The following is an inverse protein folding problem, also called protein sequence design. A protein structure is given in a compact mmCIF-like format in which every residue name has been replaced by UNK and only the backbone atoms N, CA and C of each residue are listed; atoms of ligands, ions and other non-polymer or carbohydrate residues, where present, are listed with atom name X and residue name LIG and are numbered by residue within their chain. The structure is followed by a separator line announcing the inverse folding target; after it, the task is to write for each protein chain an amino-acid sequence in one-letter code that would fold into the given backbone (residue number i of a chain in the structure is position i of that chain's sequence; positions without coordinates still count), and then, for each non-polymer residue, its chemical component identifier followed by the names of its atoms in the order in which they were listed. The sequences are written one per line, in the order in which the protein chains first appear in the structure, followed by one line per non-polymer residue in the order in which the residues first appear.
data_IF_889468403134
#
_entry.id   IF_889468403134
#
_cell.length_a   1.000
_cell.length_b   1.000
_cell.length_c   1.000
_cell.angle_alpha   90.00
_cell.angle_beta   90.00
_cell.angle_gamma   90.00
#
_symmetry.space_group_name_H-M   'P 1'
#
loop_
_entity.id
_entity.type
_entity.pdbx_description
1 polymer ?
#
# COMPACT_ATOMS: atom_id res chain seq x y z
N UNK A 1 6.03 31.81 -21.91
CA UNK A 1 7.12 30.29 -22.95
C UNK A 1 7.56 29.39 -21.89
N UNK A 2 7.98 29.76 -20.92
CA UNK A 2 9.15 29.14 -19.79
C UNK A 2 8.19 27.93 -18.46
N UNK A 3 6.71 28.64 -18.69
CA UNK A 3 5.92 27.68 -17.58
C UNK A 3 5.44 26.20 -18.36
N UNK A 4 5.45 26.40 -19.63
CA UNK A 4 5.14 24.96 -20.37
C UNK A 4 6.12 23.64 -20.33
N UNK A 5 7.43 24.36 -20.20
CA UNK A 5 8.81 23.36 -19.61
C UNK A 5 8.52 22.76 -18.68
N UNK A 6 8.38 23.52 -17.48
CA UNK A 6 8.60 23.09 -16.11
C UNK A 6 7.87 21.56 -16.03
N UNK A 7 6.16 22.31 -16.52
CA UNK A 7 5.30 21.38 -16.40
C UNK A 7 5.52 20.22 -16.88
N UNK A 8 6.20 19.99 -18.40
CA UNK A 8 6.21 18.55 -19.23
C UNK A 8 7.49 18.16 -18.33
N UNK A 9 8.86 18.58 -17.67
CA UNK A 9 9.56 17.86 -17.46
C UNK A 9 9.03 17.17 -15.65
N UNK A 10 8.07 18.15 -15.25
CA UNK A 10 7.00 17.09 -14.10
C UNK A 10 6.49 15.96 -14.14
N UNK A 11 5.64 15.65 -15.31
CA UNK A 11 5.00 15.39 -15.90
C UNK A 11 5.55 13.70 -16.12
N UNK A 12 6.51 14.01 -17.20
CA UNK A 12 7.64 12.79 -17.99
C UNK A 12 8.42 12.26 -16.51
N UNK A 13 8.71 13.50 -15.63
CA UNK A 13 9.19 12.43 -14.53
C UNK A 13 8.32 11.66 -13.55
N UNK A 14 7.28 11.99 -13.51
CA UNK A 14 5.45 11.44 -12.77
C UNK A 14 5.60 9.89 -13.91
N UNK A 15 5.35 9.81 -14.90
CA UNK A 15 5.56 9.05 -15.76
C UNK A 15 6.81 7.82 -16.02
N UNK A 16 7.66 8.71 -15.74
CA UNK A 16 9.05 6.97 -15.80
C UNK A 16 8.73 6.50 -14.38
N UNK A 17 9.18 7.48 -13.29
CA UNK A 17 8.77 7.07 -11.67
C UNK A 17 7.52 6.04 -11.84
N UNK A 18 6.14 6.15 -12.98
CA UNK A 18 5.33 5.24 -12.66
C UNK A 18 5.46 4.31 -13.21
N UNK A 19 6.35 4.01 -14.56
CA UNK A 19 7.27 2.99 -15.04
C UNK A 19 7.96 2.80 -14.74
N UNK A 20 8.93 3.06 -13.86
CA UNK A 20 10.13 2.42 -13.21
C UNK A 20 9.86 1.54 -11.90
N UNK A 21 8.50 1.98 -11.31
CA UNK A 21 7.48 1.30 -10.26
C UNK A 21 7.54 -0.38 -10.26
N UNK A 22 7.26 -0.60 -11.47
CA UNK A 22 7.05 -1.72 -12.34
C UNK A 22 8.20 -2.87 -12.83
N UNK A 23 8.97 -2.11 -13.22
CA UNK A 23 9.92 -2.72 -13.80
C UNK A 23 11.54 -2.95 -13.11
N UNK A 24 11.60 -1.49 -11.88
CA UNK A 24 12.85 -1.34 -11.05
C UNK A 24 12.16 -0.89 -9.89
N UNK A 25 11.54 -1.40 -9.30
CA UNK A 25 10.70 -0.89 -7.82
C UNK A 25 12.01 -0.29 -7.08
N UNK A 26 13.39 -0.88 -6.46
CA UNK A 26 14.37 -0.16 -5.55
C UNK A 26 14.48 1.43 -6.13
N UNK A 27 14.93 1.16 -7.78
CA UNK A 27 15.62 2.38 -8.22
C UNK A 27 14.22 3.55 -8.67
N UNK A 28 13.31 3.34 -8.86
CA UNK A 28 12.08 4.26 -8.43
C UNK A 28 12.26 4.43 -7.07
N UNK A 29 12.23 3.89 -6.21
CA UNK A 29 12.56 3.79 -4.65
C UNK A 29 13.80 4.84 -4.14
N UNK A 30 14.71 4.37 -4.35
CA UNK A 30 15.59 5.44 -4.82
C UNK A 30 15.76 7.06 -5.11
N UNK A 31 15.22 7.12 -6.15
CA UNK A 31 14.34 8.43 -6.66
C UNK A 31 13.61 8.96 -6.15
N UNK A 32 12.70 8.71 -5.60
CA UNK A 32 11.60 8.98 -5.04
C UNK A 32 12.26 9.90 -3.59
N UNK A 33 13.35 8.65 -2.87
CA UNK A 33 13.83 9.14 -1.79
C UNK A 33 14.75 10.40 -1.64
N UNK A 34 15.06 10.72 -2.93
CA UNK A 34 15.97 11.46 -3.48
C UNK A 34 15.39 13.37 -4.14
N UNK A 35 14.02 12.75 -4.22
CA UNK A 35 13.61 13.79 -5.33
C UNK A 35 12.31 14.45 -4.43
N UNK A 36 12.72 15.83 -4.11
CA UNK A 36 11.89 16.12 -2.77
C UNK A 36 10.26 17.27 -3.63
N UNK A 37 10.39 16.86 -4.85
CA UNK A 37 9.13 17.14 -5.90
C UNK A 37 7.52 16.24 -5.40
N UNK A 38 8.00 14.94 -4.72
CA UNK A 38 7.22 14.54 -4.75
C UNK A 38 6.25 14.19 -3.24
N UNK A 39 5.05 15.01 -3.23
CA UNK A 39 5.05 15.01 -1.73
C UNK A 39 3.73 13.83 -1.75
N UNK A 40 2.71 13.74 -0.42
CA UNK A 40 2.32 12.56 0.17
C UNK A 40 0.65 12.78 -0.73
N UNK A 41 0.76 13.64 -1.48
CA UNK A 41 -0.51 13.87 -1.82
C UNK A 41 -0.39 12.73 -3.19
N UNK A 42 0.79 13.03 -3.49
CA UNK A 42 0.99 12.30 -5.29
C UNK A 42 1.31 10.74 -4.87
N UNK A 43 1.86 10.16 -4.03
CA UNK A 43 1.85 9.13 -3.68
C UNK A 43 0.82 8.27 -3.31
N UNK A 44 0.12 9.03 -2.40
CA UNK A 44 -1.58 8.21 -2.28
C UNK A 44 -2.44 8.41 -3.71
N UNK A 45 -2.17 9.30 -4.50
CA UNK A 45 -2.69 9.28 -5.88
C UNK A 45 -1.99 7.76 -6.41
N UNK A 46 -0.39 7.80 -6.48
CA UNK A 46 0.25 6.60 -7.09
C UNK A 46 -0.52 5.26 -6.73
N UNK A 47 -0.80 4.78 -5.11
CA UNK A 47 -1.27 4.05 -4.44
C UNK A 47 -2.46 3.76 -4.90
N UNK A 48 -3.43 4.68 -4.93
CA UNK A 48 -5.02 4.78 -5.30
C UNK A 48 -4.77 4.32 -6.83
N UNK A 49 -4.12 5.05 -7.91
CA UNK A 49 -3.97 4.43 -9.47
C UNK A 49 -3.74 2.93 -9.93
N UNK A 50 -3.14 2.87 -9.01
CA UNK A 50 -2.38 1.40 -9.09
C UNK A 50 -3.12 0.32 -8.70
N UNK A 51 -4.17 0.62 -7.21
CA UNK A 51 -5.13 -0.16 -6.70
C UNK A 51 -5.95 -0.50 -7.50
N UNK A 52 -6.49 0.12 -8.64
CA UNK A 52 -7.76 -0.10 -9.54
C UNK A 52 -7.07 -1.07 -10.66
N UNK A 53 -6.13 -1.52 -10.62
CA UNK A 53 -5.41 -2.57 -11.36
C UNK A 53 -5.94 -4.13 -10.94
N UNK A 54 -5.99 -4.08 -9.35
CA UNK A 54 -6.55 -5.43 -8.65
C UNK A 54 -8.20 -5.70 -9.23
N UNK A 55 -8.64 -5.02 -8.80
CA UNK A 55 -10.60 -5.36 -8.86
C UNK A 55 -10.55 -5.33 -10.77
N UNK A 56 -10.09 -4.73 -11.79
CA UNK A 56 -9.89 -4.92 -12.81
C UNK A 56 -9.41 -6.23 -13.43
N UNK A 57 -8.13 -6.63 -13.05
CA UNK A 57 -7.54 -7.89 -13.31
C UNK A 57 -8.08 -8.83 -12.54
N UNK A 58 -8.66 -8.91 -11.81
CA UNK A 58 -9.51 -9.72 -11.04
C UNK A 58 -10.91 -10.19 -12.04
N UNK A 59 -11.68 -9.28 -12.17
CA UNK A 59 -12.94 -9.22 -13.24
C UNK A 59 -12.10 -10.13 -14.27
N UNK A 60 -11.31 -9.24 -15.02
CA UNK A 60 -10.70 -10.02 -16.23
C UNK A 60 -10.02 -11.47 -16.22
N UNK A 61 -9.50 -11.93 -15.02
CA UNK A 61 -9.03 -13.06 -15.22
C UNK A 61 -10.96 -13.74 -15.00
N UNK A 62 -11.24 -13.72 -13.97
CA UNK A 62 -12.58 -14.56 -13.64
C UNK A 62 -13.82 -14.51 -15.07
N UNK A 63 -14.08 -13.75 -15.76
CA UNK A 63 -14.18 -13.35 -17.30
C UNK A 63 -14.27 -14.69 -18.28
N UNK A 64 -12.81 -14.46 -18.50
CA UNK A 64 -12.13 -15.64 -18.74
C UNK A 64 -12.43 -16.81 -18.31
N UNK A 65 -12.16 -17.03 -17.31
CA UNK A 65 -12.74 -18.47 -16.70
C UNK A 65 -13.94 -18.82 -16.63
N UNK A 66 -14.25 -17.73 -16.82
CA UNK A 66 -15.88 -18.33 -16.66
C UNK A 66 -16.51 -18.65 -18.48
N UNK A 67 -15.84 -18.10 -19.38
CA UNK A 67 -16.33 -18.46 -20.96
C UNK A 67 -15.25 -19.40 -21.28
N UNK A 68 -14.55 -19.96 -20.33
CA UNK A 68 -13.80 -21.59 -20.49
C UNK A 68 -15.00 -22.70 -19.77
N UNK A 69 -15.40 -22.00 -18.97
CA UNK A 69 -16.49 -23.01 -18.21
C UNK A 69 -17.61 -23.29 -18.48
N UNK A 70 -18.28 -24.18 -19.52
CA UNK A 70 -19.41 -24.35 -20.23
C UNK A 70 -20.43 -24.14 -19.22
N UNK A 71 -20.64 -24.08 -18.29
CA UNK A 71 -21.71 -23.85 -17.52
C UNK A 71 -23.02 -22.77 -18.11
N UNK A 72 -24.26 -23.30 -17.87
CA UNK A 72 -25.39 -22.20 -18.17
C UNK A 72 -25.00 -21.13 -17.15
N UNK A 73 -25.37 -20.06 -18.18
CA UNK A 73 -25.62 -18.55 -17.39
C UNK A 73 -26.86 -18.36 -16.10
N UNK A 74 -26.82 -18.90 -14.80
CA UNK A 74 -27.36 -18.31 -14.16
C UNK A 74 -26.69 -17.90 -12.67
N UNK A 75 -27.65 -17.89 -11.20
CA UNK A 75 -26.36 -17.32 -10.40
C UNK A 75 -25.33 -17.59 -9.73
N UNK A 76 -24.90 -18.92 -10.36
CA UNK A 76 -23.61 -19.35 -9.91
C UNK A 76 -22.69 -18.89 -11.11
N UNK A 77 -22.64 -18.88 -12.22
CA UNK A 77 -21.84 -17.94 -13.22
C UNK A 77 -21.46 -16.46 -12.55
N UNK A 78 -22.72 -15.74 -11.67
CA UNK A 78 -22.52 -14.75 -11.26
C UNK A 78 -21.42 -14.45 -10.37
N UNK A 79 -21.75 -15.52 -9.28
CA UNK A 79 -21.21 -15.79 -8.17
C UNK A 79 -19.54 -16.07 -8.22
N UNK A 80 -19.41 -16.73 -9.45
CA UNK A 80 -17.98 -17.06 -10.07
C UNK A 80 -17.11 -15.81 -10.42
N UNK A 81 -17.71 -15.06 -11.60
CA UNK A 81 -17.41 -13.88 -12.02
C UNK A 81 -17.38 -12.92 -10.88
N UNK A 82 -18.22 -12.66 -9.78
CA UNK A 82 -17.64 -11.68 -8.67
C UNK A 82 -16.90 -12.31 -7.62
N UNK A 83 -16.43 -13.45 -7.85
CA UNK A 83 -15.74 -14.02 -6.55
C UNK A 83 -14.04 -13.67 -6.31
N UNK A 84 -13.94 -12.78 -5.17
CA UNK A 84 -12.90 -12.31 -5.11
C UNK A 84 -12.75 -10.73 -4.73
N UNK A 85 -13.62 -10.17 -5.62
CA UNK A 85 -13.30 -8.82 -5.91
C UNK A 85 -13.86 -7.73 -4.94
N UNK A 86 -14.55 -7.92 -3.92
CA UNK A 86 -14.32 -7.43 -2.96
C UNK A 86 -13.55 -7.39 -2.21
N UNK A 87 -12.56 -8.32 -1.83
CA UNK A 87 -11.27 -9.15 -1.34
C UNK A 87 -10.41 -7.73 -2.01
N UNK A 88 -9.95 -8.19 -3.20
CA UNK A 88 -9.26 -7.03 -4.18
C UNK A 88 -9.28 -5.60 -3.98
N UNK A 89 -10.57 -5.37 -3.74
CA UNK A 89 -11.18 -3.95 -3.81
C UNK A 89 -10.89 -3.25 -2.29
N UNK A 90 -11.34 -3.84 -1.37
CA UNK A 90 -10.78 -3.78 -0.01
C UNK A 90 -9.10 -3.83 0.49
N UNK A 91 -8.59 -4.89 0.49
CA UNK A 91 -6.99 -4.98 0.73
C UNK A 91 -6.20 -3.97 0.69
N UNK A 92 -5.95 -3.70 -0.48
CA UNK A 92 -5.17 -2.49 -0.80
C UNK A 92 -5.23 -1.38 0.17
N UNK A 93 -6.67 -0.53 -0.25
CA UNK A 93 -6.83 0.50 0.41
C UNK A 93 -7.16 0.34 2.13
N UNK A 94 -6.89 -0.85 2.60
CA UNK A 94 -7.07 -1.12 3.91
C UNK A 94 -5.58 -1.42 4.49
N UNK A 95 -4.34 -1.92 4.09
CA UNK A 95 -3.06 -1.64 4.08
C UNK A 95 -2.71 -0.17 3.96
N UNK A 96 -2.89 0.28 3.05
CA UNK A 96 -2.14 1.53 2.64
C UNK A 96 -3.15 2.73 3.90
N UNK A 97 -3.95 2.65 4.32
CA UNK A 97 -4.59 3.22 5.79
C UNK A 97 -4.24 2.89 6.66
N UNK A 98 -3.30 1.49 6.80
CA UNK A 98 -2.86 1.16 7.50
C UNK A 98 -1.14 1.42 7.82
N UNK A 99 -0.81 1.64 7.03
CA UNK A 99 0.90 2.49 6.67
C UNK A 99 0.71 3.54 6.37
N UNK A 100 -0.12 4.69 6.92
CA UNK A 100 -0.20 6.13 7.12
C UNK A 100 -0.38 6.25 7.90
N UNK A 101 -1.35 5.48 9.00
CA UNK A 101 -1.00 5.54 10.54
C UNK A 101 -0.09 4.99 11.34
N UNK A 102 0.93 4.28 10.75
CA UNK A 102 1.91 3.53 11.30
C UNK A 102 3.07 4.67 11.04
N UNK A 103 2.75 5.21 9.88
CA UNK A 103 3.97 6.79 10.01
C UNK A 103 3.36 7.98 10.96
N UNK A 104 2.40 7.71 10.93
CA UNK A 104 2.22 8.87 11.67
C UNK A 104 2.41 8.19 13.17
N UNK A 105 2.40 7.24 13.75
CA UNK A 105 2.70 6.93 14.82
C UNK A 105 3.72 6.50 14.94
N UNK A 106 4.90 6.49 14.24
CA UNK A 106 6.21 6.51 13.76
C UNK A 106 6.61 7.90 14.10
N UNK A 107 6.08 9.02 13.99
CA UNK A 107 6.43 10.26 14.16
C UNK A 107 6.25 10.70 15.64
N UNK A 108 5.14 10.36 16.57
CA UNK A 108 5.06 10.01 17.65
C UNK A 108 5.95 9.66 18.91
N UNK A 109 6.55 7.71 17.86
CA UNK A 109 7.13 7.41 18.68
C UNK A 109 8.37 7.76 18.88
N UNK A 110 9.13 8.42 18.12
CA UNK A 110 10.50 9.24 18.57
C UNK A 110 10.23 10.28 19.03
N UNK A 111 10.18 10.91 19.97
CA UNK A 111 9.93 11.84 20.89
C UNK A 111 11.04 12.79 20.81
N UNK A 112 10.18 13.70 19.81
CA UNK A 112 11.02 14.48 19.28
C UNK A 112 11.55 15.81 20.42
N UNK A 113 12.63 15.97 21.03
CA UNK A 113 13.40 16.69 22.04
C UNK A 113 12.40 18.09 21.34
N UNK A 114 11.82 18.86 21.25
CA UNK A 114 10.56 20.04 21.17
C UNK A 114 11.62 21.17 21.78
N UNK A 115 12.68 21.08 22.42
CA UNK A 115 13.69 22.21 23.45
C UNK A 115 14.95 21.96 22.76
N UNK A 116 15.05 21.06 21.59
CA UNK A 116 16.70 20.87 21.32
C UNK A 116 16.38 21.50 19.69
N UNK A 117 15.57 21.63 19.22
CA UNK A 117 15.38 21.97 17.18
C UNK A 117 15.44 21.09 16.94
N UNK A 118 15.11 19.74 17.24
CA UNK A 118 15.59 18.64 16.66
C UNK A 118 14.63 18.96 15.75
N UNK A 119 15.12 18.31 14.21
CA UNK A 119 14.16 18.50 13.10
C UNK A 119 13.19 17.23 12.77
N UNK A 120 11.92 17.36 12.99
CA UNK A 120 11.06 16.18 12.68
C UNK A 120 11.70 15.27 11.74
N UNK A 121 11.18 14.15 11.72
CA UNK A 121 11.85 12.33 11.36
C UNK A 121 10.92 13.12 9.91
N UNK A 122 11.27 12.38 8.66
CA UNK A 122 10.21 13.06 7.38
C UNK A 122 9.28 12.13 7.35
N UNK A 123 8.41 12.49 6.88
CA UNK A 123 6.74 11.64 6.62
C UNK A 123 7.22 11.10 5.31
N UNK A 124 5.78 10.08 5.34
CA UNK A 124 5.44 9.43 4.65
C UNK A 124 6.72 8.24 3.91
N UNK A 125 8.03 8.38 4.44
CA UNK A 125 9.12 6.97 4.32
C UNK A 125 8.25 5.50 4.41
N UNK A 126 7.08 5.32 5.19
CA UNK A 126 6.70 4.50 5.08
C UNK A 126 5.39 3.78 3.66
N UNK A 127 4.77 4.80 3.42
CA UNK A 127 4.33 5.26 2.16
C UNK A 127 4.62 4.62 1.26
N UNK A 128 6.00 5.86 0.94
CA UNK A 128 6.80 5.50 -0.60
C UNK A 128 7.18 3.79 -0.22
N UNK A 129 7.67 2.98 0.23
CA UNK A 129 7.71 1.73 0.72
C UNK A 129 7.35 0.99 0.75
N UNK A 130 5.57 1.20 0.32
CA UNK A 130 4.88 0.50 0.14
C UNK A 130 4.46 0.67 -1.34
N UNK A 131 4.83 1.53 -2.13
CA UNK A 131 4.39 1.27 -3.44
C UNK A 131 4.55 0.08 -4.48
N UNK A 132 5.38 -0.90 -4.05
CA UNK A 132 5.56 -2.31 -4.56
C UNK A 132 4.35 -2.90 -4.17
N UNK A 133 4.03 -3.06 -3.14
CA UNK A 133 3.31 -3.63 -2.61
C UNK A 133 1.81 -3.17 -2.99
N UNK A 134 1.63 -1.89 -3.58
CA UNK A 134 0.13 -1.45 -4.32
C UNK A 134 0.90 -2.23 -5.74
N UNK A 135 1.62 -2.03 -6.54
CA UNK A 135 2.19 -2.38 -7.76
C UNK A 135 1.95 -4.07 -7.49
N UNK A 136 1.78 -5.20 -6.58
CA UNK A 136 1.35 -6.47 -6.78
C UNK A 136 -0.22 -6.68 -7.00
N UNK A 137 -0.83 -5.47 -7.15
CA UNK A 137 -2.24 -5.48 -7.24
C UNK A 137 -2.63 -6.11 -9.30
N UNK A 138 -1.59 -5.94 -9.77
CA UNK A 138 -1.28 -6.79 -11.23
C UNK A 138 -1.54 -8.44 -11.01
N UNK A 139 -0.79 -9.06 -9.83
CA UNK A 139 -1.21 -10.32 -9.58
C UNK A 139 -2.37 -10.84 -9.16
N UNK A 140 -3.69 -9.91 -9.45
CA UNK A 140 -5.18 -10.34 -9.62
C UNK A 140 -5.00 -10.99 -10.45
N UNK A 141 -4.43 -10.95 -11.55
CA UNK A 141 -4.48 -11.83 -12.92
C UNK A 141 -4.18 -13.54 -12.65
N UNK A 142 -3.35 -13.99 -11.44
CA UNK A 142 -3.67 -15.18 -11.35
C UNK A 142 -4.47 -16.05 -10.44
N UNK A 143 -4.72 -17.13 -10.65
CA UNK A 143 -5.73 -18.27 -9.73
C UNK A 143 -5.06 -18.06 -8.50
N UNK A 144 -5.80 -18.34 -7.17
CA UNK A 144 -5.58 -19.00 -6.46
C UNK A 144 -4.25 -20.56 -6.38
N UNK A 145 -3.29 -20.59 -5.57
CA UNK A 145 -2.55 -19.47 -4.44
C UNK A 145 -1.49 -18.65 -5.09
N UNK A 146 -1.46 -18.57 -6.21
CA UNK A 146 -0.26 -17.82 -6.64
C UNK A 146 -0.32 -16.38 -7.14
N UNK A 147 -1.51 -15.80 -7.08
CA UNK A 147 -1.81 -14.53 -6.71
C UNK A 147 -1.23 -13.79 -4.76
N UNK A 148 -1.35 -14.65 -4.15
CA UNK A 148 -1.52 -14.76 -2.65
C UNK A 148 -0.15 -14.78 -2.36
N UNK A 149 0.76 -15.41 -3.21
CA UNK A 149 2.19 -15.84 -2.82
C UNK A 149 2.83 -14.32 -3.68
N UNK A 150 2.36 -13.92 -4.65
CA UNK A 150 3.32 -13.11 -5.61
C UNK A 150 2.81 -11.33 -4.50
N UNK A 151 1.67 -11.24 -4.17
CA UNK A 151 1.41 -10.28 -2.99
C UNK A 151 2.17 -10.48 -2.19
N UNK A 152 2.07 -11.66 -1.25
CA UNK A 152 3.37 -11.33 0.19
C UNK A 152 4.69 -11.33 -0.41
N UNK A 153 4.94 -11.61 -1.78
CA UNK A 153 6.63 -11.38 -1.57
C UNK A 153 6.79 -9.70 -1.51
N UNK A 154 5.46 -9.29 -2.21
CA UNK A 154 5.66 -7.68 -2.11
C UNK A 154 5.45 -7.15 -1.03
N UNK A 155 4.65 -7.46 -0.26
CA UNK A 155 4.62 -7.23 0.93
C UNK A 155 5.73 -7.36 1.18
N UNK A 156 6.25 -8.04 2.10
CA UNK A 156 7.60 -8.59 2.64
C UNK A 156 8.67 -7.44 2.32
N UNK A 157 8.85 -7.52 0.59
CA UNK A 157 9.69 -6.69 0.41
C UNK A 157 9.65 -5.21 0.58
N UNK A 158 8.23 -4.86 0.89
CA UNK A 158 7.69 -3.53 0.97
C UNK A 158 8.11 -3.09 2.65
N UNK A 159 8.12 -4.41 3.36
CA UNK A 159 8.72 -3.96 4.53
C UNK A 159 10.26 -3.71 4.93
N UNK A 160 10.81 -4.58 3.97
CA UNK A 160 12.55 -4.52 3.80
C UNK A 160 12.86 -2.74 3.51
N UNK A 161 11.80 -2.30 2.57
CA UNK A 161 12.15 -1.04 1.98
C UNK A 161 12.39 -0.24 2.79
N UNK A 162 11.12 -0.67 3.81
CA UNK A 162 10.46 0.56 5.23
C UNK A 162 12.15 0.36 6.35
N UNK A 163 12.42 -0.68 5.96
CA UNK A 163 13.57 -1.17 7.19
C UNK A 163 14.87 -0.01 6.59
N UNK A 164 15.21 -0.04 5.49
CA UNK A 164 16.07 0.19 4.51
C UNK A 164 16.14 1.86 4.41
N UNK A 165 14.94 2.68 4.24
CA UNK A 165 14.10 3.86 3.91
C UNK A 165 14.55 4.47 5.82
N UNK A 166 13.99 3.70 6.43
CA UNK A 166 14.70 4.49 7.98
C UNK A 166 16.01 4.54 8.70
N UNK A 167 16.90 3.50 8.31
CA UNK A 167 18.04 3.02 8.28
C UNK A 167 18.37 4.38 7.96
N UNK A 168 18.21 4.75 6.58
CA UNK A 168 19.43 5.79 5.57
C UNK A 168 18.40 7.06 5.74
N UNK A 169 17.44 7.53 6.41
CA UNK A 169 17.41 8.61 6.06
C UNK A 169 16.59 9.21 7.75
N UNK A 170 16.73 8.11 8.73
CA UNK A 170 16.31 8.17 10.03
C UNK A 170 17.09 7.74 11.12
N UNK A 171 18.10 6.98 10.76
CA UNK A 171 19.49 6.47 11.63
C UNK A 171 18.79 5.20 12.49
N UNK A 172 17.53 4.54 12.08
CA UNK A 172 17.18 3.66 12.85
C UNK A 172 17.75 2.27 12.92
N UNK A 173 18.15 1.93 14.66
CA UNK A 173 18.82 0.67 14.53
C UNK A 173 17.96 -0.67 14.29
N UNK A 174 18.77 -1.43 13.77
CA UNK A 174 17.83 -2.86 13.88
C UNK A 174 17.02 -2.93 14.85
N UNK A 175 17.55 -2.97 16.35
CA UNK A 175 16.42 -2.86 17.84
C UNK A 175 15.11 -1.85 17.40
N UNK A 176 15.44 -0.76 17.07
CA UNK A 176 14.37 0.25 17.39
C UNK A 176 13.82 -0.23 16.13
N UNK A 177 13.80 -0.23 14.86
CA UNK A 177 12.57 -0.83 13.57
C UNK A 177 12.11 -2.06 14.48
N UNK A 178 12.75 -3.39 15.19
CA UNK A 178 11.79 -4.31 15.68
C UNK A 178 11.06 -4.20 16.88
N UNK A 179 11.20 -2.55 17.41
CA UNK A 179 10.31 -2.15 18.73
C UNK A 179 9.64 -1.56 18.15
N UNK A 180 9.74 -1.04 16.94
CA UNK A 180 8.25 -0.03 16.06
C UNK A 180 7.66 -1.30 15.49
N UNK A 181 7.74 -2.38 14.83
CA UNK A 181 7.19 -2.91 14.45
C UNK A 181 6.12 -3.59 15.58
N UNK A 182 6.84 -4.00 16.70
CA UNK A 182 5.93 -4.50 17.97
C UNK A 182 4.94 -3.97 18.03
N UNK A 183 5.18 -2.17 18.21
CA UNK A 183 4.38 -1.37 18.69
C UNK A 183 3.24 -1.24 17.86
N UNK A 184 3.37 -1.45 16.41
CA UNK A 184 2.48 -1.19 15.36
C UNK A 184 1.78 -2.57 15.48
N UNK A 185 2.00 -3.74 15.57
CA UNK A 185 1.06 -5.17 16.01
C UNK A 185 0.41 -4.75 17.57
N UNK A 186 0.74 -4.40 18.50
CA UNK A 186 0.12 -3.69 19.29
C UNK A 186 -0.88 -2.70 19.23
N UNK A 187 -0.60 -1.56 18.42
CA UNK A 187 -1.63 -0.36 17.75
C UNK A 187 -2.81 -0.75 16.80
N UNK A 188 -1.83 -2.09 16.12
CA UNK A 188 -3.52 -2.72 15.12
C UNK A 188 -4.21 -3.49 16.07
N UNK A 189 -3.33 -4.05 16.91
CA UNK A 189 -4.42 -5.30 17.66
C UNK A 189 -5.15 -4.31 18.32
N UNK A 190 -5.07 -3.62 19.06
CA UNK A 190 -5.53 -2.24 19.49
C UNK A 190 -6.85 -1.72 19.43
N UNK A 191 -6.51 -1.35 17.89
CA UNK A 191 -7.49 -0.88 17.16
C UNK A 191 -8.59 -2.16 16.44
N UNK A 192 -8.18 -3.05 16.30
CA UNK A 192 -9.13 -3.99 16.01
C UNK A 192 -9.78 -4.86 17.05
N UNK A 193 -9.48 -4.72 18.25
CA UNK A 193 -10.58 -4.73 19.08
C UNK A 193 -11.33 -3.77 19.62
N UNK A 194 -11.01 -2.83 19.22
CA UNK A 194 -11.97 -1.68 19.33
C UNK A 194 -13.07 -1.48 18.51
N UNK A 195 -12.53 -1.83 17.36
CA UNK A 195 -13.55 -1.88 15.94
C UNK A 195 -14.87 -3.27 16.41
N UNK A 196 -13.79 -4.47 16.75
CA UNK A 196 -14.95 -5.47 17.05
C UNK A 196 -15.67 -5.24 18.84
N UNK A 197 -15.61 -4.73 19.16
CA UNK A 197 -16.12 -4.08 20.56
C UNK A 197 -17.55 -3.09 19.91
N UNK A 198 -17.13 -2.43 18.87
CA UNK A 198 -18.07 -1.43 19.05
C UNK A 198 -19.40 -2.21 17.63
N UNK A 199 -18.81 -3.26 17.50
CA UNK A 199 -19.63 -3.82 16.15
C UNK A 199 -20.45 -5.05 17.37
N UNK A 200 -20.04 -5.58 17.97
CA UNK A 200 -20.63 -6.37 19.14
C UNK A 200 -21.61 -5.67 19.52
N UNK A 201 -21.64 -4.19 20.24
CA UNK A 201 -22.08 -3.27 20.90
C UNK A 201 -23.81 -3.20 19.68
N UNK A 202 -23.28 -2.42 18.65
CA UNK A 202 -23.92 -2.27 17.43
C UNK A 202 -25.20 -3.61 17.29
N UNK A 203 -24.64 -4.81 17.24
CA UNK A 203 -25.19 -6.43 17.54
C UNK A 203 -26.18 -6.08 18.26
N UNK A 204 -25.76 -5.91 19.74
CA UNK A 204 -26.87 -5.87 20.86
C UNK A 204 -27.85 -5.27 21.20
N UNK A 205 -28.11 -3.47 19.79
CA UNK A 205 -29.21 -3.03 20.03
C UNK A 205 -29.96 -3.28 19.07
N UNK A 206 -29.24 -4.24 17.85
CA UNK A 206 -30.41 -4.08 17.00
C UNK A 206 -31.09 -5.37 16.84
N UNK A 207 -30.54 -6.51 18.10
CA UNK A 207 -30.99 -7.94 18.04
C UNK A 207 -32.29 -7.23 19.48
#
# INVERSE_FOLDING_TARGET
MLFHSKENDSTDNKLRILSDIFSAPHNAYEMYLNDETIGKSDLLRIHLTIWVFAPISKFLLNLILSFTDSSPMDFSFFQKLFSGLPTSFIIYPLVIFVVVNLDSLRVYYKKVNRAQDETLPPPDLLLLSFVPFSASSIFWIFPVPLNLFFISIAFFYSIQLSFYSLQNVSDYGKREFLNFLLLSFIFLLTGGLFVFGALNIVRMILN
#
